data_IF_870302722792
#
_entry.id   IF_870302722792
#
_cell.length_a   1.000
_cell.length_b   1.000
_cell.length_c   1.000
_cell.angle_alpha   90.00
_cell.angle_beta   90.00
_cell.angle_gamma   90.00
#
_symmetry.space_group_name_H-M   'P 1'
#
loop_
_entity.id
_entity.type
_entity.pdbx_description
1 polymer ?
#
# COMPACT_ATOMS: atom_id res chain seq x y z
N UNK A 1 -20.50 -34.89 -0.42
CA UNK A 1 -18.84 -34.54 -0.43
C UNK A 1 -19.06 -33.45 -1.57
N UNK A 2 -18.81 -32.04 -1.41
CA UNK A 2 -19.28 -31.39 -2.60
C UNK A 2 -17.59 -30.74 -2.97
N UNK A 3 -18.00 -31.06 -4.74
CA UNK A 3 -16.81 -30.47 -5.51
C UNK A 3 -16.66 -29.24 -5.03
N UNK A 4 -15.05 -28.72 -4.65
CA UNK A 4 -14.47 -27.88 -4.88
C UNK A 4 -14.05 -26.79 -6.09
N UNK A 5 -14.61 -25.90 -6.68
CA UNK A 5 -14.52 -25.15 -8.13
C UNK A 5 -13.02 -24.73 -7.90
N UNK A 6 -11.75 -25.39 -8.55
CA UNK A 6 -10.92 -24.71 -8.81
C UNK A 6 -10.77 -23.07 -9.54
N UNK A 7 -10.02 -22.54 -8.15
CA UNK A 7 -9.57 -21.09 -8.88
C UNK A 7 -8.50 -21.75 -9.93
N UNK A 8 -8.67 -22.13 -10.99
CA UNK A 8 -7.51 -21.76 -12.09
C UNK A 8 -6.57 -20.53 -12.21
N UNK A 9 -5.56 -20.17 -11.83
CA UNK A 9 -4.81 -19.09 -11.82
C UNK A 9 -4.19 -18.98 -13.10
N UNK A 10 -5.01 -18.70 -14.15
CA UNK A 10 -5.03 -18.55 -15.38
C UNK A 10 -4.65 -17.09 -15.62
N UNK A 11 -3.68 -16.58 -16.07
CA UNK A 11 -3.31 -15.41 -16.97
C UNK A 11 -4.34 -15.46 -18.08
N UNK A 12 -5.36 -15.15 -17.77
CA UNK A 12 -6.94 -15.36 -18.30
C UNK A 12 -7.09 -13.76 -19.36
N UNK A 13 -6.85 -13.99 -20.75
CA UNK A 13 -6.57 -12.87 -21.67
C UNK A 13 -7.94 -12.24 -21.61
N UNK A 14 -8.23 -11.09 -21.04
CA UNK A 14 -9.66 -10.27 -21.16
C UNK A 14 -8.77 -8.78 -21.57
N UNK A 15 -8.46 -7.96 -22.48
CA UNK A 15 -8.35 -6.48 -22.44
C UNK A 15 -9.52 -5.94 -21.48
N UNK A 16 -9.35 -5.77 -20.24
CA UNK A 16 -10.37 -4.80 -19.73
C UNK A 16 -9.70 -3.67 -20.41
N UNK A 17 -10.54 -3.14 -21.22
CA UNK A 17 -10.13 -1.59 -22.04
C UNK A 17 -10.68 -0.76 -21.31
N UNK A 18 -10.00 0.33 -20.67
CA UNK A 18 -10.25 1.55 -19.84
C UNK A 18 -11.36 1.78 -18.71
N UNK A 19 -12.37 0.41 -18.49
CA UNK A 19 -13.16 0.55 -17.59
C UNK A 19 -12.86 0.21 -16.34
N UNK A 20 -11.80 -0.83 -16.26
CA UNK A 20 -11.21 -1.08 -14.61
C UNK A 20 -10.42 0.52 -14.68
N UNK A 21 -10.16 0.26 -12.82
CA UNK A 21 -10.03 1.38 -11.96
C UNK A 21 -8.48 1.58 -12.34
N UNK A 22 -7.66 0.59 -12.35
CA UNK A 22 -6.23 0.74 -12.59
C UNK A 22 -6.07 1.01 -13.96
N UNK A 23 -6.78 0.71 -14.93
CA UNK A 23 -6.42 1.02 -16.30
C UNK A 23 -6.52 2.73 -16.38
N UNK A 24 -7.50 3.41 -15.53
CA UNK A 24 -7.62 4.86 -15.42
C UNK A 24 -6.34 5.72 -14.48
N UNK A 25 -6.37 4.95 -13.43
CA UNK A 25 -5.34 5.46 -12.52
C UNK A 25 -3.72 5.43 -13.32
N UNK A 26 -3.96 4.31 -14.58
CA UNK A 26 -2.46 3.88 -15.17
C UNK A 26 -2.69 5.27 -16.48
N UNK A 27 -3.64 5.66 -16.78
CA UNK A 27 -3.92 6.70 -17.86
C UNK A 27 -3.96 8.17 -17.05
N UNK A 28 -4.39 8.06 -16.14
CA UNK A 28 -4.12 9.40 -15.54
C UNK A 28 -2.63 10.03 -15.12
N UNK A 29 -1.53 8.45 -14.46
CA UNK A 29 -0.35 8.98 -14.34
C UNK A 29 0.11 9.13 -15.79
N UNK A 30 -0.04 8.53 -16.88
CA UNK A 30 0.65 9.31 -18.19
C UNK A 30 -0.05 10.84 -18.68
N UNK A 31 -1.19 11.27 -18.64
CA UNK A 31 -2.01 12.09 -18.55
C UNK A 31 -1.67 13.49 -17.70
N UNK A 32 -1.21 12.95 -16.33
CA UNK A 32 -0.61 14.23 -15.76
C UNK A 32 0.92 14.18 -15.75
N UNK A 33 1.86 13.26 -15.88
CA UNK A 33 3.37 13.68 -16.56
C UNK A 33 3.45 14.21 -18.04
N UNK A 34 2.18 13.82 -18.84
CA UNK A 34 2.59 14.96 -20.39
C UNK A 34 1.94 16.41 -19.93
N UNK A 35 1.01 16.13 -19.00
CA UNK A 35 0.41 17.75 -18.89
C UNK A 35 1.96 18.46 -18.10
N UNK A 36 2.51 17.57 -17.22
CA UNK A 36 3.39 18.27 -16.35
C UNK A 36 4.29 18.46 -17.37
N UNK A 37 5.07 17.87 -18.57
CA UNK A 37 6.31 18.27 -18.96
C UNK A 37 6.34 19.36 -20.27
N UNK A 38 4.62 19.07 -20.48
CA UNK A 38 4.23 20.28 -21.49
C UNK A 38 4.41 21.91 -20.56
N UNK A 39 3.55 21.83 -19.30
CA UNK A 39 3.66 22.65 -18.32
C UNK A 39 4.93 23.16 -17.74
N UNK A 40 5.79 23.11 -17.83
CA UNK A 40 6.99 22.90 -16.80
C UNK A 40 7.67 24.25 -16.43
N UNK A 41 7.68 24.60 -17.82
CA UNK A 41 8.19 25.97 -17.47
C UNK A 41 7.52 27.15 -17.32
N UNK A 42 6.65 26.54 -17.05
CA UNK A 42 5.16 27.69 -16.49
C UNK A 42 4.79 27.81 -15.40
N UNK A 43 3.57 26.90 -15.62
CA UNK A 43 2.46 26.58 -13.70
C UNK A 43 3.04 25.08 -13.66
N UNK A 44 3.50 24.14 -14.20
CA UNK A 44 3.70 23.31 -14.34
C UNK A 44 3.99 22.73 -12.31
N UNK A 45 4.45 23.48 -11.79
CA UNK A 45 5.37 23.31 -10.53
C UNK A 45 4.11 23.23 -9.45
N UNK A 46 2.87 23.99 -9.81
CA UNK A 46 1.64 23.89 -8.95
C UNK A 46 1.00 22.36 -9.28
N UNK A 47 1.40 21.76 -9.89
CA UNK A 47 0.74 20.15 -9.86
C UNK A 47 1.78 19.38 -8.70
N UNK A 48 3.20 19.99 -8.63
CA UNK A 48 4.24 18.65 -7.86
C UNK A 48 3.27 19.57 -6.23
N UNK A 49 3.94 18.67 -5.46
CA UNK A 49 3.98 18.50 -3.54
C UNK A 49 5.14 19.29 -3.79
N UNK A 50 4.16 20.44 -2.92
CA UNK A 50 5.31 21.65 -2.46
C UNK A 50 5.05 21.88 -0.61
N UNK A 51 6.08 21.31 0.07
CA UNK A 51 5.22 21.31 1.62
C UNK A 51 4.99 23.36 1.96
N UNK A 52 5.47 24.05 1.51
CA UNK A 52 4.96 25.15 2.00
C UNK A 52 3.65 25.86 1.56
N UNK A 53 3.09 25.66 0.53
CA UNK A 53 1.96 25.53 0.12
C UNK A 53 0.81 24.69 0.25
N UNK A 54 0.61 24.20 1.26
CA UNK A 54 -0.60 23.05 1.84
C UNK A 54 -1.65 24.14 2.03
N UNK A 55 -1.42 24.96 2.93
CA UNK A 55 -2.37 26.13 3.38
C UNK A 55 -3.29 27.36 1.81
N UNK A 56 -2.66 26.86 0.88
CA UNK A 56 -3.36 27.66 -0.13
C UNK A 56 -3.92 26.86 -1.49
N UNK A 57 -2.70 25.70 -1.82
CA UNK A 57 -3.24 24.78 -2.55
C UNK A 57 -3.17 22.93 -2.35
N UNK A 58 -4.74 22.90 -1.73
CA UNK A 58 -4.97 21.98 -0.98
C UNK A 58 -5.04 20.49 -2.26
N UNK A 59 -5.06 20.61 -3.17
CA UNK A 59 -5.01 19.57 -4.81
C UNK A 59 -3.83 19.03 -4.59
N UNK A 60 -2.89 19.88 -4.62
CA UNK A 60 -1.16 19.31 -4.21
C UNK A 60 -1.25 17.71 -3.69
N UNK A 61 -1.67 17.61 -2.91
CA UNK A 61 -1.59 15.89 -2.64
C UNK A 61 -1.72 14.79 -3.63
N UNK A 62 -2.85 15.43 -4.10
CA UNK A 62 -3.66 14.68 -5.27
C UNK A 62 -2.73 14.92 -6.40
N UNK A 63 -2.73 15.66 -7.15
CA UNK A 63 -2.04 16.11 -8.35
C UNK A 63 -0.75 15.30 -8.25
N UNK A 64 0.41 15.55 -7.26
CA UNK A 64 1.42 15.13 -7.40
C UNK A 64 1.35 13.20 -7.64
N UNK A 65 1.04 12.32 -6.90
CA UNK A 65 0.50 11.50 -7.29
C UNK A 65 0.22 10.75 -9.20
N UNK A 66 0.23 11.60 -9.66
CA UNK A 66 -0.20 11.46 -11.00
C UNK A 66 0.99 12.32 -11.75
N UNK A 67 2.02 12.79 -11.28
CA UNK A 67 3.44 12.83 -12.01
C UNK A 67 4.64 12.06 -11.55
N UNK A 68 5.33 11.97 -13.13
CA UNK A 68 6.70 11.19 -13.13
C UNK A 68 7.42 12.04 -14.09
N UNK A 69 8.69 12.09 -13.75
CA UNK A 69 9.52 13.38 -14.53
C UNK A 69 9.86 12.63 -15.70
N UNK A 70 10.38 11.12 -15.20
CA UNK A 70 10.99 10.36 -16.12
C UNK A 70 10.43 9.70 -17.46
N UNK A 71 10.64 9.68 -18.40
CA UNK A 71 9.97 8.79 -19.52
C UNK A 71 9.87 7.07 -19.45
N UNK A 72 11.43 6.97 -18.92
CA UNK A 72 11.11 5.02 -18.64
C UNK A 72 10.24 5.28 -17.24
N UNK A 73 10.43 6.00 -15.96
CA UNK A 73 8.73 6.14 -15.05
C UNK A 73 7.81 6.03 -15.37
N UNK A 74 7.57 6.94 -16.16
CA UNK A 74 6.27 6.93 -16.86
C UNK A 74 5.46 5.63 -17.59
N UNK A 75 6.38 5.50 -18.26
CA UNK A 75 6.30 3.71 -18.83
C UNK A 75 5.97 2.51 -17.91
N UNK A 76 7.12 2.14 -17.20
CA UNK A 76 7.17 1.77 -16.44
C UNK A 76 6.26 1.85 -14.91
N UNK A 77 5.95 2.64 -14.21
CA UNK A 77 5.18 3.09 -13.67
C UNK A 77 2.98 2.61 -14.62
N UNK A 78 2.98 3.30 -15.68
CA UNK A 78 2.06 2.97 -15.76
C UNK A 78 1.44 1.40 -16.22
N UNK A 79 3.21 0.73 -16.78
CA UNK A 79 2.59 -0.48 -16.24
C UNK A 79 2.79 -1.52 -15.42
N UNK A 80 3.18 -1.15 -14.38
CA UNK A 80 2.84 -1.82 -13.01
C UNK A 80 1.66 -0.96 -12.89
N UNK A 81 0.80 -0.09 -12.56
CA UNK A 81 -0.46 0.60 -12.20
C UNK A 81 -1.38 -0.35 -12.77
N UNK A 82 -1.09 -0.49 -14.12
CA UNK A 82 -2.33 -1.46 -14.78
C UNK A 82 -1.99 -2.51 -14.94
N UNK A 83 -0.55 -3.43 -14.76
CA UNK A 83 -0.91 -5.02 -14.61
C UNK A 83 -0.80 -5.30 -12.98
N UNK A 84 0.06 -4.49 -11.88
CA UNK A 84 -0.31 -4.99 -10.76
C UNK A 84 -1.58 -4.36 -9.85
N UNK A 85 -1.81 -3.22 -10.52
CA UNK A 85 -3.08 -2.41 -10.26
C UNK A 85 -4.56 -3.08 -10.47
N UNK A 86 -4.03 -4.23 -11.81
CA UNK A 86 -4.75 -4.78 -12.26
C UNK A 86 -6.29 -6.08 -11.46
N UNK A 87 -4.70 -6.80 -11.47
CA UNK A 87 -5.06 -7.93 -10.19
C UNK A 87 -5.41 -7.10 -8.96
N UNK A 88 -4.61 -6.18 -8.34
CA UNK A 88 -5.05 -5.71 -7.20
C UNK A 88 -6.67 -5.63 -7.46
N UNK A 89 -7.09 -4.76 -7.85
CA UNK A 89 -8.61 -4.42 -8.52
C UNK A 89 -9.26 -5.79 -8.29
N UNK A 90 -9.39 -6.80 -9.09
CA UNK A 90 -10.04 -8.40 -8.96
C UNK A 90 -10.09 -8.75 -7.52
N UNK A 91 -8.91 -8.72 -6.83
CA UNK A 91 -8.61 -9.33 -4.94
C UNK A 91 -9.78 -8.31 -4.07
N UNK A 92 -9.08 -7.14 -4.42
CA UNK A 92 -9.74 -6.06 -3.26
C UNK A 92 -11.28 -5.04 -3.99
N UNK A 93 -11.40 -5.12 -5.53
CA UNK A 93 -12.26 -4.37 -5.31
C UNK A 93 -11.79 -2.60 -5.71
N UNK A 94 -12.36 -2.34 -6.82
CA UNK A 94 -11.62 -1.22 -7.23
C UNK A 94 -12.00 -0.01 -6.29
N UNK A 95 -12.95 0.04 -5.12
CA UNK A 95 -12.84 1.01 -4.23
C UNK A 95 -11.77 0.90 -3.34
N UNK A 96 -11.42 -0.09 -2.97
CA UNK A 96 -10.21 -0.74 -1.83
C UNK A 96 -9.17 -0.31 -2.83
N UNK A 97 -8.98 -0.12 -3.78
CA UNK A 97 -7.51 0.09 -4.91
C UNK A 97 -7.33 1.41 -5.02
N UNK A 98 -8.58 2.49 -5.09
CA UNK A 98 -8.15 3.78 -4.85
C UNK A 98 -7.99 3.99 -3.61
N UNK A 99 -8.90 3.73 -2.49
CA UNK A 99 -8.44 4.03 -1.44
C UNK A 99 -6.94 3.82 -0.74
N UNK A 100 -6.34 2.58 -0.76
CA UNK A 100 -4.74 2.77 -0.96
C UNK A 100 -3.87 3.05 -1.52
N UNK A 101 -4.09 3.02 -3.09
CA UNK A 101 -3.26 3.25 -3.92
C UNK A 101 -3.09 5.17 -3.92
N UNK A 102 -4.33 5.41 -4.03
CA UNK A 102 -4.66 7.50 -4.36
C UNK A 102 -4.80 7.60 -2.87
N UNK A 103 -5.65 6.90 -1.89
CA UNK A 103 -5.61 7.54 -0.32
C UNK A 103 -4.33 7.42 0.42
N UNK A 104 -3.66 6.59 0.50
CA UNK A 104 -1.69 6.42 1.31
C UNK A 104 -0.97 7.00 0.77
N UNK A 105 -0.44 7.44 -0.90
CA UNK A 105 -0.06 8.31 -1.42
C UNK A 105 -0.52 9.49 -1.35
N UNK A 106 -1.39 9.94 -1.23
CA UNK A 106 -2.28 11.79 -1.04
C UNK A 106 -1.78 11.79 0.61
N UNK A 107 -2.10 10.82 1.60
CA UNK A 107 -1.75 11.20 3.35
C UNK A 107 -0.16 10.89 2.70
N UNK A 108 0.60 10.43 2.20
CA UNK A 108 1.98 10.46 2.06
C UNK A 108 2.62 11.45 2.03
N UNK A 109 1.75 12.41 1.12
CA UNK A 109 2.49 13.51 0.53
C UNK A 109 2.26 14.57 1.69
N UNK A 110 0.73 14.56 2.33
CA UNK A 110 0.54 15.11 3.33
C UNK A 110 1.15 15.20 4.41
N UNK A 111 1.67 14.31 4.98
CA UNK A 111 2.84 13.65 6.08
C UNK A 111 4.04 14.17 5.86
N UNK A 112 4.30 13.99 4.80
CA UNK A 112 5.86 14.50 4.39
C UNK A 112 5.65 16.05 4.18
N UNK A 113 4.83 16.73 3.83
CA UNK A 113 4.68 18.56 3.92
C UNK A 113 4.64 18.87 5.80
N UNK A 114 4.05 18.13 6.23
CA UNK A 114 4.02 18.20 7.86
C UNK A 114 5.65 17.73 8.12
N UNK A 115 6.10 17.47 8.01
CA UNK A 115 7.62 17.45 8.12
C UNK A 115 8.45 17.94 7.78
N UNK A 116 8.51 18.43 6.36
CA UNK A 116 9.02 19.11 6.09
C UNK A 116 9.30 20.79 6.68
N UNK A 117 7.58 20.92 6.68
CA UNK A 117 7.29 22.47 6.87
C UNK A 117 7.90 23.11 8.65
N UNK A 118 7.55 21.70 9.51
CA UNK A 118 7.53 21.54 11.07
C UNK A 118 9.17 21.39 11.63
N UNK A 119 9.71 20.25 10.56
CA UNK A 119 11.10 19.90 11.22
C UNK A 119 12.17 20.02 10.35
N UNK A 120 12.45 20.08 8.78
CA UNK A 120 13.62 20.29 8.25
C UNK A 120 12.74 21.36 7.33
N UNK A 121 12.91 22.39 7.35
CA UNK A 121 12.40 23.75 6.57
C UNK A 121 13.60 23.72 5.27
N UNK A 122 12.95 23.30 4.10
CA UNK A 122 13.57 22.96 2.71
C UNK A 122 12.43 23.44 1.85
N UNK A 123 13.23 24.18 0.89
CA UNK A 123 12.33 24.05 -0.31
C UNK A 123 12.56 22.93 -1.26
N UNK A 124 11.63 22.01 -1.20
CA UNK A 124 11.81 20.76 -2.49
C UNK A 124 10.31 20.88 -2.89
N UNK A 125 10.31 20.45 -4.16
CA UNK A 125 8.81 19.88 -4.92
C UNK A 125 9.32 18.91 -5.31
N UNK A 126 8.11 17.80 -4.69
CA UNK A 126 8.20 15.57 -4.98
C UNK A 126 7.27 15.44 -6.24
N UNK A 127 7.90 14.81 -7.00
CA UNK A 127 6.86 13.83 -7.99
C UNK A 127 6.15 12.92 -7.40
N UNK A 128 5.54 12.57 -7.55
CA UNK A 128 4.44 11.20 -6.31
C UNK A 128 4.43 10.13 -7.27
N UNK A 129 4.59 9.91 -8.83
CA UNK A 129 4.75 8.86 -9.52
C UNK A 129 4.57 7.95 -8.93
N UNK A 130 6.23 7.66 -8.84
CA UNK A 130 6.96 6.46 -7.62
C UNK A 130 6.16 6.28 -6.30
N UNK A 131 5.86 7.17 -6.08
CA UNK A 131 5.40 6.83 -4.53
C UNK A 131 3.98 5.87 -5.08
N UNK A 132 3.26 6.48 -5.83
CA UNK A 132 1.64 5.67 -6.33
C UNK A 132 2.19 4.07 -7.00
N UNK A 133 3.29 3.98 -7.67
CA UNK A 133 3.72 2.69 -8.15
C UNK A 133 4.26 2.04 -7.25
N UNK A 134 5.22 2.60 -6.07
CA UNK A 134 5.61 1.30 -5.09
C UNK A 134 4.53 1.10 -4.02
N UNK A 135 4.17 2.38 -3.64
CA UNK A 135 2.72 1.53 -2.97
C UNK A 135 2.10 0.51 -3.42
N UNK A 136 1.41 0.52 -4.28
CA UNK A 136 0.52 -0.48 -5.19
C UNK A 136 1.54 -1.86 -5.72
N UNK A 137 2.89 -1.50 -5.86
CA UNK A 137 3.80 -2.49 -5.91
C UNK A 137 3.95 -3.36 -4.51
N UNK A 138 4.49 -3.16 -3.71
CA UNK A 138 4.46 -3.28 -2.23
C UNK A 138 3.15 -3.93 -1.70
N UNK A 139 2.01 -3.46 -2.24
CA UNK A 139 1.17 -4.10 -1.61
C UNK A 139 0.56 -5.16 -2.21
N UNK A 140 0.92 -5.28 -3.33
CA UNK A 140 1.01 -6.94 -4.24
C UNK A 140 1.68 -7.47 -3.85
N UNK A 141 2.78 -7.53 -3.40
CA UNK A 141 4.05 -8.73 -2.86
C UNK A 141 3.08 -8.94 -1.09
N UNK A 142 2.65 -8.19 -0.40
CA UNK A 142 2.25 -8.37 0.68
C UNK A 142 0.94 -8.83 0.73
N UNK A 143 0.52 -8.86 -0.19
CA UNK A 143 -1.31 -9.45 -0.35
C UNK A 143 -0.93 -10.97 -0.77
N UNK A 144 0.03 -10.87 -1.40
CA UNK A 144 0.24 -12.78 -2.02
C UNK A 144 0.68 -13.21 -0.57
N UNK A 145 1.64 -12.52 -0.35
CA UNK A 145 2.76 -13.05 1.30
C UNK A 145 3.45 -14.06 1.24
N UNK A 146 3.50 -15.42 1.29
CA UNK A 146 4.07 -16.44 1.12
C UNK A 146 3.99 -17.60 -0.49
N UNK A 147 2.42 -16.96 -0.69
CA UNK A 147 2.44 -17.46 -2.09
C UNK A 147 3.24 -17.20 -3.35
N UNK A 148 3.52 -18.27 -4.28
CA UNK A 148 4.21 -17.82 -5.41
C UNK A 148 3.18 -16.98 -6.41
N UNK A 149 4.41 -16.26 -7.05
CA UNK A 149 3.40 -15.27 -7.74
C UNK A 149 4.76 -15.69 -9.36
N UNK A 150 3.72 -15.53 -10.23
CA UNK A 150 4.83 -15.28 -11.79
C UNK A 150 4.87 -13.89 -12.41
N UNK A 151 6.09 -13.03 -11.11
CA UNK A 151 6.02 -12.00 -11.69
C UNK A 151 6.66 -11.89 -13.37
N UNK A 152 6.14 -11.33 -14.53
CA UNK A 152 6.79 -11.38 -16.16
C UNK A 152 7.96 -12.51 -16.00
N UNK A 153 7.00 -13.56 -15.98
CA UNK A 153 8.11 -15.07 -16.24
C UNK A 153 9.02 -15.91 -15.25
N UNK A 154 9.07 -14.95 -14.01
CA UNK A 154 9.88 -14.99 -12.62
C UNK A 154 8.87 -15.61 -11.79
N UNK A 155 8.99 -16.97 -11.25
CA UNK A 155 8.36 -17.64 -9.93
C UNK A 155 9.02 -16.98 -8.96
N UNK A 156 8.18 -15.88 -8.32
CA UNK A 156 8.91 -14.96 -6.94
C UNK A 156 7.80 -15.50 -5.83
N UNK A 157 8.55 -15.56 -4.76
CA UNK A 157 7.60 -15.09 -3.75
C UNK A 157 6.90 -13.65 -3.58
N UNK A 158 5.66 -13.50 -3.09
CA UNK A 158 4.52 -12.05 -2.84
C UNK A 158 5.48 -11.26 -2.18
N UNK A 159 6.12 -12.07 -0.77
CA UNK A 159 6.89 -11.37 -0.08
C UNK A 159 8.77 -10.81 -0.13
N UNK A 160 9.17 -11.82 -1.26
CA UNK A 160 9.85 -10.94 -1.75
C UNK A 160 10.01 -10.20 -3.44
N UNK A 161 8.87 -10.21 -3.55
CA UNK A 161 8.33 -8.58 -4.55
C UNK A 161 8.01 -7.80 -3.56
N UNK A 162 7.77 -7.79 -2.46
CA UNK A 162 7.56 -6.76 -1.70
C UNK A 162 8.98 -6.36 -0.95
N UNK A 163 9.79 -7.16 -1.24
CA UNK A 163 11.37 -7.01 -0.59
C UNK A 163 11.80 -6.27 -1.83
N UNK A 164 11.74 -6.64 -2.84
CA UNK A 164 12.10 -6.15 -4.52
C UNK A 164 11.60 -4.30 -4.24
N UNK A 165 10.05 -4.35 -4.29
CA UNK A 165 10.15 -2.79 -4.50
C UNK A 165 10.54 -2.16 -3.24
N UNK A 166 10.60 -2.21 -1.99
CA UNK A 166 10.90 -1.78 -0.73
C UNK A 166 12.64 -1.25 -1.05
N UNK A 167 12.94 -2.64 -1.52
CA UNK A 167 14.80 -2.26 -1.95
C UNK A 167 15.15 -0.99 -3.17
N UNK A 168 14.12 -1.23 -3.95
CA UNK A 168 13.66 0.20 -5.12
C UNK A 168 14.15 1.21 -4.52
N UNK A 169 13.40 1.32 -3.35
CA UNK A 169 13.12 2.97 -2.67
C UNK A 169 14.37 2.94 -1.66
N UNK A 170 15.02 2.63 -1.08
CA UNK A 170 16.24 2.02 -0.22
C UNK A 170 17.31 2.31 -1.15
N UNK A 171 17.32 2.33 -2.40
CA UNK A 171 18.43 1.92 -3.95
C UNK A 171 18.44 3.34 -3.78
N UNK A 172 17.12 3.85 -3.87
CA UNK A 172 16.54 5.66 -4.32
C UNK A 172 17.05 6.12 -3.77
N UNK A 173 17.48 6.21 -2.43
CA UNK A 173 17.61 6.89 -1.51
C UNK A 173 19.00 7.05 -0.84
N UNK A 174 19.98 6.40 -1.33
CA UNK A 174 21.32 5.70 -1.46
C UNK A 174 21.88 6.17 -2.75
N UNK A 175 21.06 6.35 -4.02
CA UNK A 175 21.92 6.87 -4.69
C UNK A 175 21.54 7.98 -5.34
N UNK A 176 20.42 9.10 -4.32
CA UNK A 176 20.21 10.58 -4.77
C UNK A 176 21.32 11.16 -4.20
N UNK A 177 22.28 10.98 -3.85
CA UNK A 177 23.61 11.73 -3.72
C UNK A 177 23.41 12.76 -2.61
N UNK A 178 24.97 12.95 -1.96
CA UNK A 178 24.82 12.98 -0.75
C UNK A 178 25.12 12.69 0.71
N UNK A 179 24.57 13.09 2.13
CA UNK A 179 24.39 12.09 2.87
C UNK A 179 22.87 11.04 3.34
N UNK A 180 22.88 10.16 3.98
CA UNK A 180 21.92 9.30 4.03
C UNK A 180 21.09 9.81 3.93
N UNK A 181 20.68 10.84 5.25
CA UNK A 181 20.03 11.65 5.73
C UNK A 181 18.54 12.28 4.81
N UNK A 182 19.74 13.26 3.59
CA UNK A 182 19.12 13.68 2.81
C UNK A 182 18.35 12.95 1.54
N UNK A 183 19.13 11.78 1.32
CA UNK A 183 18.51 10.89 0.22
C UNK A 183 17.21 10.36 1.38
N UNK A 184 17.19 10.25 2.24
CA UNK A 184 15.95 9.77 2.75
C UNK A 184 14.64 10.89 2.97
N UNK A 185 15.11 12.03 3.37
CA UNK A 185 14.49 13.47 2.56
C UNK A 185 14.00 13.74 1.63
N UNK A 186 14.73 13.49 0.16
CA UNK A 186 14.42 13.79 -0.50
C UNK A 186 13.36 12.58 -1.56
N UNK A 187 13.37 11.27 -0.56
CA UNK A 187 12.35 10.03 -1.12
C UNK A 187 11.24 9.88 0.34
N UNK A 188 11.26 10.95 0.48
CA UNK A 188 10.39 11.26 1.97
C UNK A 188 8.95 10.66 1.84
N UNK A 189 8.56 11.39 0.82
CA UNK A 189 7.07 10.53 0.49
C UNK A 189 6.57 8.93 0.04
N UNK A 190 8.05 8.81 -0.76
CA UNK A 190 7.65 7.35 -0.75
C UNK A 190 8.20 6.15 0.20
N UNK A 191 9.00 6.63 1.04
CA UNK A 191 9.18 6.41 2.49
C UNK A 191 7.90 6.27 3.60
N UNK A 192 7.58 7.51 3.60
CA UNK A 192 5.94 7.29 4.38
C UNK A 192 5.32 6.41 3.50
N UNK A 193 4.89 6.03 2.31
CA UNK A 193 4.05 5.49 1.63
C UNK A 193 4.30 3.80 1.89
N UNK A 194 5.15 3.59 1.90
CA UNK A 194 5.87 2.26 2.10
C UNK A 194 5.38 1.69 3.86
N UNK A 195 5.47 2.45 4.72
CA UNK A 195 5.07 2.51 5.91
C UNK A 195 3.78 2.34 6.08
N UNK A 196 2.90 3.49 5.47
CA UNK A 196 1.53 3.29 5.28
C UNK A 196 0.54 1.91 5.11
N UNK A 197 1.31 1.96 3.38
CA UNK A 197 1.23 0.27 3.22
C UNK A 197 1.04 -0.73 3.91
N UNK A 198 2.58 -0.89 3.88
CA UNK A 198 2.75 -1.83 5.18
C UNK A 198 1.81 -2.22 6.36
N UNK A 199 1.63 -0.84 7.09
CA UNK A 199 0.56 -1.37 8.15
C UNK A 199 -0.80 -1.05 7.50
N UNK A 200 -1.54 -0.69 6.76
CA UNK A 200 -2.24 -0.73 6.11
C UNK A 200 -2.54 -2.78 5.42
N UNK A 201 -2.15 -3.19 4.67
CA UNK A 201 -2.50 -4.43 3.99
C UNK A 201 -1.72 -6.03 5.34
N UNK A 202 -0.76 -5.48 6.34
CA UNK A 202 -0.77 -6.28 7.37
C UNK A 202 -1.24 -5.88 8.85
N UNK A 203 -2.24 -5.35 8.22
CA UNK A 203 -3.46 -5.65 9.33
C UNK A 203 -3.37 -4.62 10.78
N UNK A 204 -2.60 -3.46 10.56
CA UNK A 204 -3.31 -2.72 11.80
C UNK A 204 -4.84 -2.03 11.01
N UNK A 205 -5.66 -2.77 11.61
CA UNK A 205 -7.42 -2.51 11.16
C UNK A 205 -7.30 -2.13 12.67
N UNK A 206 -7.77 -0.99 12.87
CA UNK A 206 -8.12 -0.25 14.11
C UNK A 206 -9.09 -1.23 14.78
N UNK A 207 -9.95 -1.82 14.07
CA UNK A 207 -11.36 -2.69 14.54
C UNK A 207 -10.15 -4.10 14.95
N UNK A 208 -9.22 -4.74 14.40
CA UNK A 208 -8.45 -6.22 14.74
C UNK A 208 -7.43 -5.65 16.05
N UNK A 209 -6.80 -4.65 16.27
CA UNK A 209 -6.43 -3.87 17.33
C UNK A 209 -7.04 -4.20 18.09
N UNK A 210 -8.60 -3.47 18.64
CA UNK A 210 -9.12 -3.23 19.55
C UNK A 210 -9.77 -4.50 19.79
N UNK A 211 -9.77 -5.21 18.65
CA UNK A 211 -10.45 -7.00 19.06
C UNK A 211 -9.25 -7.59 19.82
N UNK A 212 -8.12 -7.24 19.88
CA UNK A 212 -6.72 -7.91 20.54
C UNK A 212 -6.54 -7.34 21.64
N UNK A 213 -7.09 -5.97 22.11
CA UNK A 213 -7.29 -5.32 22.92
C UNK A 213 -8.36 -5.48 23.96
N UNK A 214 -9.38 -5.72 23.56
CA UNK A 214 -10.60 -6.40 23.88
C UNK A 214 -10.32 -8.27 24.12
N UNK A 215 -9.69 -8.77 23.56
CA UNK A 215 -9.55 -9.97 24.17
C UNK A 215 -8.27 -10.21 25.25
N UNK A 216 -7.20 -9.57 25.14
CA UNK A 216 -6.50 -9.43 26.34
C UNK A 216 -7.05 -8.78 27.72
N UNK A 217 -8.18 -7.66 27.75
CA UNK A 217 -8.85 -7.23 28.62
C UNK A 217 -9.38 -8.23 29.11
N UNK A 218 -10.33 -9.08 27.93
CA UNK A 218 -11.29 -10.33 29.01
C UNK A 218 -10.61 -11.23 29.13
N UNK A 219 -9.10 -11.83 28.73
CA UNK A 219 -7.98 -12.47 29.36
C UNK A 219 -7.37 -12.40 30.83
N UNK A 220 -7.69 -10.93 30.75
CA UNK A 220 -6.90 -10.87 32.25
C UNK A 220 -8.08 -10.63 33.01
N UNK A 221 -9.31 -10.92 32.59
CA UNK A 221 -10.46 -10.87 33.69
C UNK A 221 -10.94 -11.89 33.94
N UNK A 222 -11.47 -12.68 32.54
CA UNK A 222 -11.27 -14.37 32.73
C UNK A 222 -10.39 -15.14 33.64
N UNK A 223 -8.81 -14.36 33.76
CA UNK A 223 -7.43 -15.57 34.77
C UNK A 223 -8.02 -14.80 36.02
N UNK A 224 -8.27 -13.62 36.55
CA UNK A 224 -8.65 -13.33 37.95
C UNK A 224 -10.27 -14.06 38.17
N UNK A 225 -11.17 -14.65 37.52
CA UNK A 225 -12.39 -15.04 38.00
C UNK A 225 -12.32 -16.53 37.96
N UNK A 226 -11.45 -17.29 37.35
CA UNK A 226 -10.47 -18.79 37.01
C UNK A 226 -10.44 -18.87 38.31
N UNK A 227 -9.89 -18.49 39.09
CA UNK A 227 -9.11 -18.99 40.76
C UNK A 227 -10.34 -19.21 41.59
N UNK A 228 -11.52 -18.79 40.94
CA UNK A 228 -13.03 -19.59 41.83
C UNK A 228 -13.80 -20.29 41.77
N UNK A 229 -13.42 -20.92 39.97
CA UNK A 229 -14.03 -22.02 39.97
C UNK A 229 -13.35 -23.36 40.21
N UNK A 230 -13.86 -23.71 41.36
CA UNK A 230 -13.60 -25.20 41.76
C UNK A 230 -14.36 -26.22 40.82
N UNK A 231 -13.04 -26.88 40.35
CA UNK A 231 -13.81 -28.03 39.26
C UNK A 231 -14.62 -29.07 40.15
N UNK A 232 -15.93 -29.36 39.39
CA UNK A 232 -16.66 -30.33 40.18
C UNK A 232 -16.35 -31.66 39.45
N UNK A 233 -15.84 -32.66 40.72
CA UNK A 233 -15.80 -33.76 39.88
C UNK A 233 -17.47 -34.03 39.08
N UNK A 234 -16.81 -35.03 37.76
CA UNK A 234 -18.19 -35.50 37.18
C UNK A 234 -18.37 -37.11 38.22
N UNK A 235 -19.32 -37.04 38.84
CA UNK A 235 -19.61 -38.57 39.24
C UNK A 235 -20.32 -39.46 38.60
N UNK A 236 -19.08 -40.47 38.26
CA UNK A 236 -19.55 -41.34 37.50
C UNK A 236 -21.15 -41.95 37.81
N UNK A 237 -21.76 -41.91 36.88
CA UNK A 237 -23.23 -42.83 36.90
C UNK A 237 -22.81 -43.84 36.42
N UNK A 238 -23.06 -44.65 37.91
CA UNK A 238 -23.23 -46.33 37.68
C UNK A 238 -24.35 -46.82 36.74
N UNK A 239 -24.38 -46.97 35.48
CA UNK A 239 -25.18 -47.47 34.79
C UNK A 239 -24.79 -49.08 34.03
N UNK A 240 -24.83 -49.92 34.98
CA UNK A 240 -24.08 -50.50 34.96
C UNK A 240 -25.37 -51.84 35.28
N UNK A 241 -26.66 -51.59 34.98
CA UNK A 241 -27.49 -52.29 35.54
C UNK A 241 -28.99 -52.17 34.59
N UNK A 242 -28.32 -52.34 33.39
CA UNK A 242 -29.45 -52.55 31.95
C UNK A 242 -28.95 -53.40 31.22
N UNK A 243 -28.87 -54.97 31.37
CA UNK A 243 -29.22 -55.98 30.60
C UNK A 243 -30.41 -56.91 30.85
#
# INVERSE_FOLDING_TARGET
>A
MRPMRGSGGGFGGGFTGLESTAAKLALALVAGSVMFLLTRNAQGGMLLLVPGTLGSLLWQPFTYAFIETSPLGIIFGTFIIWSIGGWLESVWGSRKLLLVGLGCTALAGFLTTLVVTFVVPMAAAYPGGTVLTSILWVAYGLTIGRGQTNFWGIPLSGNALAGVGAGFVLLSVLTSGGSLFEGLMRQLPEVLGLVLVFVYVRGASPRRLWLHFQHWRLQRQLRSRSRHMRVVPQERSDDQYLN
#
